data_IF_370021054596
#
_entry.id   IF_370021054596
#
_cell.length_a   1.000
_cell.length_b   1.000
_cell.length_c   1.000
_cell.angle_alpha   90.00
_cell.angle_beta   90.00
_cell.angle_gamma   90.00
#
_symmetry.space_group_name_H-M   'P 1'
#
loop_
_entity.id
_entity.type
_entity.pdbx_description
1 polymer ?
#
# COMPACT_ATOMS: atom_id res chain seq x y z
N UNK A 1 6.30 15.96 -0.54
CA UNK A 1 6.40 14.72 -1.57
C UNK A 1 7.41 14.86 -0.11
N UNK A 2 7.82 12.70 -0.10
CA UNK A 2 8.75 12.43 0.82
C UNK A 2 9.49 12.15 -0.32
N UNK A 3 10.82 12.05 -0.95
CA UNK A 3 12.10 11.61 -1.05
C UNK A 3 12.57 10.55 -0.05
N UNK A 4 12.25 9.89 0.44
CA UNK A 4 12.53 8.91 1.54
C UNK A 4 12.14 7.24 1.19
N UNK A 5 12.38 6.52 1.86
CA UNK A 5 12.16 5.04 1.00
C UNK A 5 11.13 4.73 2.37
N UNK A 6 10.27 3.66 1.46
CA UNK A 6 8.92 2.95 2.22
C UNK A 6 7.89 3.99 2.58
N UNK A 7 7.96 5.36 2.30
CA UNK A 7 6.75 6.37 2.73
C UNK A 7 5.86 6.04 2.16
N UNK A 8 5.50 5.38 1.33
CA UNK A 8 3.95 5.24 0.65
C UNK A 8 3.26 4.07 1.72
N UNK A 9 3.41 3.40 2.79
CA UNK A 9 2.39 3.37 3.63
C UNK A 9 1.24 4.09 3.58
N UNK A 10 0.15 3.05 4.05
CA UNK A 10 -1.47 3.77 3.85
C UNK A 10 -1.50 4.34 5.31
N UNK A 11 -0.42 3.57 6.63
CA UNK A 11 -0.16 4.24 7.69
C UNK A 11 -0.02 5.67 7.74
N UNK A 12 1.01 6.23 7.16
CA UNK A 12 2.01 7.46 6.69
C UNK A 12 1.14 8.38 6.05
N UNK A 13 0.35 7.82 5.16
CA UNK A 13 -0.81 8.46 4.40
C UNK A 13 -2.04 8.92 5.15
N UNK A 14 -2.52 8.31 6.05
CA UNK A 14 -3.55 8.32 7.13
C UNK A 14 -3.10 9.65 8.06
N UNK A 15 -1.50 9.55 8.43
CA UNK A 15 -1.30 10.06 9.57
C UNK A 15 -1.03 11.71 8.63
N UNK A 16 -0.41 11.88 7.78
CA UNK A 16 -0.50 13.49 7.24
C UNK A 16 -2.04 13.70 6.34
N UNK A 17 -2.14 13.38 6.17
CA UNK A 17 -4.00 13.64 5.58
C UNK A 17 -4.21 14.95 5.59
N UNK A 18 -4.39 15.34 6.89
CA UNK A 18 -4.98 16.87 7.61
C UNK A 18 -4.13 18.23 7.48
N UNK A 19 -2.56 17.81 6.88
CA UNK A 19 -1.30 18.42 6.91
C UNK A 19 -1.59 18.67 5.04
N UNK A 20 -1.57 18.04 4.38
CA UNK A 20 -1.34 18.19 3.20
C UNK A 20 -3.09 17.63 1.84
N UNK A 21 -2.87 17.82 0.52
CA UNK A 21 -4.26 17.05 -0.34
C UNK A 21 -3.51 16.52 -1.25
N UNK A 22 -2.25 16.18 -1.18
CA UNK A 22 -1.64 15.20 -2.62
C UNK A 22 -0.44 14.41 -1.64
N UNK A 23 -0.32 13.05 -1.42
CA UNK A 23 1.22 12.77 -0.99
C UNK A 23 2.09 11.99 -1.84
N UNK A 24 3.40 12.53 -2.25
CA UNK A 24 4.20 11.21 -3.10
C UNK A 24 5.00 10.91 -2.32
N UNK A 25 5.08 9.60 -2.80
CA UNK A 25 5.85 8.78 -1.76
C UNK A 25 6.38 7.41 -2.48
N UNK A 26 7.23 6.09 -2.34
CA UNK A 26 7.87 5.07 -2.21
C UNK A 26 7.22 4.22 -1.40
N UNK A 27 7.09 3.38 -1.97
CA UNK A 27 6.71 2.16 -1.46
C UNK A 27 7.99 1.18 -1.17
N UNK A 28 9.14 1.36 -2.09
CA UNK A 28 10.38 0.68 -1.91
C UNK A 28 11.52 1.78 -1.25
N UNK A 29 12.78 0.98 -1.36
CA UNK A 29 13.58 1.57 -1.06
C UNK A 29 14.35 2.74 -1.99
N UNK A 30 13.60 4.23 -1.76
CA UNK A 30 14.57 5.03 -2.31
C UNK A 30 16.29 4.92 -2.98
N UNK A 31 16.72 5.03 -4.08
CA UNK A 31 18.09 5.06 -4.60
C UNK A 31 18.68 6.40 -4.38
N UNK A 32 19.87 6.43 -3.96
CA UNK A 32 20.69 7.55 -3.58
C UNK A 32 20.53 8.84 -4.26
N UNK A 33 19.87 8.81 -5.46
CA UNK A 33 20.49 9.73 -6.78
C UNK A 33 18.91 10.44 -6.17
N UNK A 34 17.70 10.06 -5.31
CA UNK A 34 16.89 10.32 -4.86
C UNK A 34 15.92 11.22 -6.27
N UNK A 35 15.10 12.24 -6.15
CA UNK A 35 14.15 12.97 -7.03
C UNK A 35 14.72 13.90 -7.97
N UNK A 36 14.61 13.97 -9.23
CA UNK A 36 15.22 14.77 -10.60
C UNK A 36 14.19 16.08 -9.95
N UNK A 37 15.15 17.07 -9.23
CA UNK A 37 14.69 18.37 -8.72
C UNK A 37 14.27 19.15 -10.00
N UNK A 38 15.72 19.11 -11.09
CA UNK A 38 15.89 19.95 -11.54
C UNK A 38 14.46 20.27 -12.77
N UNK A 39 14.25 18.90 -13.41
CA UNK A 39 13.38 18.59 -14.15
C UNK A 39 11.86 18.71 -13.74
N UNK A 40 11.56 18.42 -12.59
CA UNK A 40 10.70 18.67 -11.93
C UNK A 40 10.12 20.58 -11.92
N UNK A 41 10.81 21.45 -11.30
CA UNK A 41 11.31 22.46 -10.85
C UNK A 41 10.90 23.48 -12.13
N UNK A 42 11.39 22.68 -13.02
CA UNK A 42 11.69 23.65 -14.54
C UNK A 42 10.50 23.36 -15.31
N UNK A 43 9.41 22.17 -14.77
CA UNK A 43 8.23 21.64 -15.09
C UNK A 43 7.02 22.98 -14.35
N UNK A 44 7.11 22.94 -13.45
CA UNK A 44 6.95 23.20 -12.31
C UNK A 44 6.88 25.08 -13.01
N UNK A 45 8.19 25.54 -12.96
CA UNK A 45 7.76 27.33 -13.67
C UNK A 45 7.57 27.35 -14.97
N UNK A 46 6.94 26.41 -15.81
CA UNK A 46 6.69 26.81 -17.01
C UNK A 46 4.92 26.63 -16.47
N UNK A 47 4.26 26.17 -15.72
CA UNK A 47 2.99 25.69 -15.63
C UNK A 47 3.01 25.83 -13.85
N UNK A 48 3.00 26.88 -13.90
CA UNK A 48 2.43 27.32 -12.18
C UNK A 48 1.41 27.57 -11.31
N UNK A 49 0.20 26.92 -12.50
CA UNK A 49 -0.75 27.47 -12.36
C UNK A 49 -1.41 25.47 -11.98
N UNK A 50 -0.14 24.80 -11.91
CA UNK A 50 -0.94 23.32 -11.68
C UNK A 50 -1.88 22.80 -10.63
N UNK A 51 -2.50 22.18 -10.41
CA UNK A 51 -3.38 21.34 -9.07
C UNK A 51 -1.52 20.64 -8.81
N UNK A 52 -2.50 20.72 -6.91
CA UNK A 52 -1.62 19.48 -6.60
C UNK A 52 -1.58 18.05 -7.22
N UNK A 53 -2.79 17.93 -7.76
CA UNK A 53 -3.38 16.32 -8.63
C UNK A 53 -2.15 16.65 -9.51
N UNK A 54 -1.92 17.29 -10.40
CA UNK A 54 -0.91 17.64 -11.89
C UNK A 54 0.22 16.86 -11.29
N UNK A 55 0.95 18.04 -10.39
CA UNK A 55 2.31 18.12 -9.77
C UNK A 55 2.23 16.52 -9.45
N UNK A 56 1.26 16.32 -8.45
CA UNK A 56 1.76 14.84 -7.98
C UNK A 56 2.13 13.92 -9.23
N UNK A 57 1.23 13.60 -10.11
CA UNK A 57 1.64 13.18 -11.43
C UNK A 57 2.64 13.55 -12.20
N UNK A 58 2.80 14.44 -12.33
CA UNK A 58 4.36 14.81 -12.72
C UNK A 58 5.23 14.61 -12.54
N UNK A 59 6.13 14.37 -10.67
CA UNK A 59 6.87 13.90 -10.13
C UNK A 59 6.91 12.76 -10.28
N UNK A 60 6.11 11.92 -10.47
CA UNK A 60 5.57 10.59 -9.97
C UNK A 60 6.49 10.61 -11.92
N UNK A 61 5.93 10.61 -13.06
CA UNK A 61 6.20 10.27 -14.36
C UNK A 61 8.32 10.76 -14.50
N UNK A 62 8.23 11.81 -14.36
CA UNK A 62 9.72 12.42 -14.01
C UNK A 62 10.60 11.72 -13.24
N UNK A 63 9.89 10.94 -12.05
CA UNK A 63 10.90 9.54 -11.34
C UNK A 63 11.00 8.44 -11.98
N UNK A 64 10.25 7.96 -12.72
CA UNK A 64 10.34 7.31 -13.21
C UNK A 64 11.44 7.41 -14.83
N UNK A 65 11.04 8.45 -15.62
CA UNK A 65 12.07 8.37 -16.70
C UNK A 65 13.45 8.62 -16.17
N UNK A 66 13.73 9.62 -14.74
CA UNK A 66 15.00 9.59 -14.47
C UNK A 66 15.83 8.09 -14.28
N UNK A 67 15.31 7.34 -14.00
CA UNK A 67 15.88 5.85 -13.45
C UNK A 67 15.82 5.18 -14.86
N UNK A 68 14.63 5.27 -15.73
CA UNK A 68 14.63 4.54 -16.91
C UNK A 68 15.77 4.86 -18.16
N UNK A 69 15.96 6.03 -17.84
CA UNK A 69 16.77 6.68 -19.25
C UNK A 69 18.06 6.27 -19.04
N UNK A 70 18.97 6.19 -17.76
CA UNK A 70 20.02 5.75 -16.97
C UNK A 70 21.14 4.92 -17.64
N UNK A 71 20.18 3.71 -17.87
CA UNK A 71 21.05 2.38 -17.79
C UNK A 71 20.69 1.01 -18.42
N UNK A 72 21.63 0.74 -18.89
CA UNK A 72 21.57 -0.38 -19.71
C UNK A 72 20.40 -1.67 -18.83
N UNK A 73 20.37 -1.44 -17.31
CA UNK A 73 19.53 -2.35 -16.81
C UNK A 73 18.85 -1.20 -15.45
N UNK A 74 17.64 -0.57 -15.97
CA UNK A 74 17.40 0.05 -14.89
C UNK A 74 16.66 0.04 -13.18
N UNK A 75 16.98 0.20 -12.05
CA UNK A 75 16.99 -0.23 -11.16
C UNK A 75 15.32 -0.46 -10.79
N UNK A 76 15.18 -1.26 -10.23
CA UNK A 76 13.35 -1.46 -9.14
C UNK A 76 13.15 -0.45 -8.72
N UNK A 77 12.28 0.84 -9.01
CA UNK A 77 11.68 1.92 -8.26
C UNK A 77 10.45 1.59 -7.97
N UNK A 78 9.40 2.32 -7.07
CA UNK A 78 8.34 2.67 -7.44
C UNK A 78 8.02 3.90 -6.50
N UNK A 79 7.09 4.61 -6.85
CA UNK A 79 6.71 5.95 -6.51
C UNK A 79 5.10 6.01 -6.92
N UNK A 80 4.55 7.06 -6.47
CA UNK A 80 3.16 6.92 -6.20
C UNK A 80 3.04 8.38 -5.88
N UNK A 81 1.48 8.87 -6.48
CA UNK A 81 0.92 9.66 -5.67
C UNK A 81 -0.56 9.88 -5.44
N UNK A 82 -0.81 10.40 -4.45
CA UNK A 82 -2.17 9.82 -3.48
C UNK A 82 -2.94 11.15 -3.24
N UNK A 83 -3.88 11.02 -3.29
CA UNK A 83 -5.07 11.76 -3.01
C UNK A 83 -5.78 11.74 -1.32
N UNK A 84 -4.76 12.84 -0.49
CA UNK A 84 -4.99 12.34 0.87
C UNK A 84 -6.66 12.41 1.35
N UNK A 85 -7.57 13.16 0.73
CA UNK A 85 -8.53 13.36 1.02
C UNK A 85 -9.49 12.38 1.22
N UNK A 86 -9.17 11.12 0.95
CA UNK A 86 -10.05 9.57 0.26
C UNK A 86 -9.11 8.83 1.66
N UNK A 87 -8.10 9.34 2.24
CA UNK A 87 -7.90 8.31 3.29
C UNK A 87 -8.45 8.16 4.45
N UNK A 88 -9.51 8.90 4.96
CA UNK A 88 -11.27 8.73 5.12
C UNK A 88 -11.57 7.67 4.95
N UNK A 89 -12.28 7.31 3.94
CA UNK A 89 -12.68 6.55 3.18
C UNK A 89 -11.81 4.78 3.63
N UNK A 90 -10.68 5.10 2.82
CA UNK A 90 -10.29 4.17 3.32
C UNK A 90 -9.74 3.46 4.53
N UNK A 91 -9.90 4.42 5.40
CA UNK A 91 -9.88 3.89 7.03
C UNK A 91 -10.94 3.09 7.10
N UNK A 92 -12.17 3.71 6.54
CA UNK A 92 -13.54 2.34 6.74
C UNK A 92 -13.62 1.43 6.17
N UNK A 93 -12.52 1.26 4.99
CA UNK A 93 -12.89 0.06 4.41
C UNK A 93 -11.86 -0.78 4.50
N UNK A 94 -10.67 -0.32 5.47
CA UNK A 94 -9.16 -1.07 6.31
C UNK A 94 -9.85 -1.92 7.24
N UNK A 95 -10.88 -0.94 7.96
CA UNK A 95 -11.88 -1.33 9.43
C UNK A 95 -12.86 -2.50 9.07
N UNK A 96 -13.38 -2.48 8.32
CA UNK A 96 -14.49 -3.69 7.48
C UNK A 96 -13.49 -4.63 7.42
N UNK A 97 -12.54 -4.74 6.97
CA UNK A 97 -11.45 -5.74 6.58
C UNK A 97 -11.22 -6.33 7.48
N UNK A 98 -10.26 -5.41 8.78
CA UNK A 98 -9.37 -5.90 9.60
C UNK A 98 -10.83 -6.38 10.83
N UNK A 99 -12.02 -6.22 10.81
CA UNK A 99 -13.02 -6.85 11.51
C UNK A 99 -13.42 -8.07 10.82
N UNK A 100 -13.66 -8.29 9.35
CA UNK A 100 -14.06 -9.51 9.67
C UNK A 100 -13.31 -10.45 9.68
N UNK A 101 -11.82 -10.09 8.97
CA UNK A 101 -10.69 -11.07 8.84
C UNK A 101 -10.46 -11.15 10.41
N UNK A 102 -10.44 -11.22 11.67
CA UNK A 102 -10.40 -11.07 12.74
C UNK A 102 -11.82 -11.63 13.68
N UNK A 103 -12.99 -11.79 13.24
CA UNK A 103 -14.17 -12.74 13.05
C UNK A 103 -13.69 -14.09 12.23
N UNK A 104 -13.18 -13.91 11.03
CA UNK A 104 -13.57 -15.47 10.35
C UNK A 104 -12.13 -16.48 10.38
N UNK A 105 -11.30 -15.50 10.99
CA UNK A 105 -9.94 -16.05 10.72
C UNK A 105 -9.36 -17.42 11.28
N UNK A 106 -10.22 -17.79 12.61
CA UNK A 106 -10.01 -19.06 13.86
C UNK A 106 -11.22 -19.91 13.19
N UNK A 107 -12.19 -19.49 12.28
CA UNK A 107 -13.21 -20.18 12.57
C UNK A 107 -13.09 -20.89 10.89
N UNK A 108 -12.58 -20.79 10.00
CA UNK A 108 -12.33 -20.49 8.62
C UNK A 108 -10.86 -21.08 7.88
N UNK A 109 -10.29 -22.27 7.85
CA UNK A 109 -9.35 -22.62 8.24
C UNK A 109 -8.65 -22.87 6.53
N UNK A 110 -9.75 -22.18 5.21
CA UNK A 110 -9.73 -21.89 4.07
C UNK A 110 -9.03 -20.68 4.11
N UNK A 111 -9.20 -19.34 4.74
CA UNK A 111 -9.13 -18.04 4.96
C UNK A 111 -7.59 -18.19 5.19
N UNK A 112 -7.60 -19.20 6.88
CA UNK A 112 -6.51 -18.83 7.56
C UNK A 112 -4.76 -19.05 6.76
N UNK A 113 -5.55 -20.42 5.67
CA UNK A 113 -4.23 -20.67 4.82
C UNK A 113 -4.03 -19.97 3.87
N UNK A 114 -5.06 -19.17 2.74
CA UNK A 114 -5.03 -18.33 2.19
C UNK A 114 -4.43 -16.86 2.45
N UNK A 115 -4.57 -16.21 3.74
CA UNK A 115 -3.86 -15.20 4.37
C UNK A 115 -2.45 -15.64 4.62
N UNK A 116 -2.22 -16.78 5.40
CA UNK A 116 -0.79 -17.36 5.88
C UNK A 116 -0.22 -17.09 4.65
N UNK A 117 -0.50 -17.75 3.62
CA UNK A 117 0.27 -18.15 1.87
C UNK A 117 0.25 -16.91 1.51
N UNK A 118 -0.56 -15.51 1.37
CA UNK A 118 -0.68 -14.13 0.86
C UNK A 118 0.95 -13.58 1.27
N UNK A 119 0.60 -14.01 2.66
CA UNK A 119 2.02 -13.05 3.65
C UNK A 119 3.52 -13.54 3.37
N UNK A 120 3.33 -15.36 3.31
CA UNK A 120 4.53 -15.78 3.07
C UNK A 120 5.23 -15.65 1.25
N UNK A 121 3.98 -15.89 0.71
CA UNK A 121 4.94 -15.14 -0.65
C UNK A 121 4.84 -13.97 -0.90
N UNK A 122 4.22 -12.81 -0.16
CA UNK A 122 4.85 -11.29 0.14
C UNK A 122 5.85 -11.64 0.76
N UNK A 123 6.86 -11.97 1.56
CA UNK A 123 7.71 -11.97 2.29
C UNK A 123 8.82 -12.87 0.83
N UNK A 124 8.35 -13.70 0.37
CA UNK A 124 9.72 -14.57 -0.21
C UNK A 124 9.41 -13.70 -1.60
N UNK A 125 8.26 -13.21 -2.45
CA UNK A 125 8.20 -13.60 -4.16
C UNK A 125 8.12 -11.92 -4.29
N UNK A 126 8.12 -11.15 -3.38
CA UNK A 126 8.53 -9.44 -3.87
C UNK A 126 6.91 -8.99 -4.22
N UNK A 127 6.04 -9.12 -3.28
CA UNK A 127 5.25 -7.65 -3.52
C UNK A 127 5.23 -6.96 -2.01
N UNK A 128 6.33 -8.07 -1.28
CA UNK A 128 7.15 -7.12 0.26
C UNK A 128 8.28 -6.34 -0.37
N UNK A 129 8.26 -5.49 0.67
CA UNK A 129 9.63 -4.61 0.13
C UNK A 129 10.89 -4.90 1.06
N UNK A 130 12.07 -3.98 0.68
CA UNK A 130 12.93 -4.24 1.56
C UNK A 130 12.58 -4.86 3.31
N UNK A 131 11.54 -3.93 3.77
CA UNK A 131 11.27 -4.38 4.81
C UNK A 131 10.07 -5.53 4.88
N UNK A 132 10.10 -7.01 4.73
CA UNK A 132 8.99 -7.66 4.30
C UNK A 132 7.75 -7.54 5.38
N UNK A 133 7.35 -6.85 6.51
CA UNK A 133 6.26 -6.81 7.13
C UNK A 133 5.17 -5.73 6.22
N UNK A 134 6.21 -5.03 5.07
CA UNK A 134 5.18 -3.87 4.39
C UNK A 134 5.19 -4.60 2.59
N UNK A 135 3.89 -5.06 2.78
CA UNK A 135 3.44 -5.34 1.57
C UNK A 135 2.66 -4.62 0.87
N UNK A 136 2.88 -4.57 -0.99
CA UNK A 136 1.66 -4.33 -1.39
C UNK A 136 0.19 -4.31 -1.36
N UNK A 137 -0.63 -3.39 -0.87
CA UNK A 137 -1.72 -3.33 -0.41
C UNK A 137 -2.62 -4.73 -1.23
N UNK A 138 -2.59 -3.73 -2.75
CA UNK A 138 -3.36 -4.92 -3.93
C UNK A 138 -3.00 -6.18 -4.27
N UNK A 139 -2.03 -6.09 -4.02
CA UNK A 139 -1.30 -8.17 -4.39
C UNK A 139 -1.70 -8.55 -3.69
N UNK A 140 -1.86 -8.01 -1.84
CA UNK A 140 -2.33 -8.39 -1.06
C UNK A 140 -3.72 -9.01 -0.96
N UNK A 141 -4.27 -8.56 -1.06
CA UNK A 141 -6.00 -8.54 -1.58
C UNK A 141 -6.26 -9.56 -2.31
N UNK A 142 -5.67 -9.31 -3.34
CA UNK A 142 -5.48 -10.47 -4.68
C UNK A 142 -4.99 -11.49 -4.25
N UNK A 143 -4.01 -11.78 -3.41
CA UNK A 143 -3.02 -12.99 -3.15
C UNK A 143 -4.16 -13.57 -1.75
N UNK A 144 -5.13 -13.00 -1.09
CA UNK A 144 -6.09 -13.72 0.10
C UNK A 144 -7.51 -14.26 -1.22
N UNK A 145 -7.69 -13.19 -2.11
CA UNK A 145 -9.12 -13.56 -2.82
C UNK A 145 -8.73 -14.78 -3.52
N UNK A 146 -7.73 -14.87 -4.61
CA UNK A 146 -7.56 -16.08 -5.49
C UNK A 146 -6.61 -17.24 -4.46
N UNK A 147 -5.87 -16.97 -3.00
CA UNK A 147 -5.67 -18.49 -2.42
C UNK A 147 -6.80 -18.93 -1.57
N UNK A 148 -8.21 -18.33 -1.50
CA UNK A 148 -8.97 -18.71 -0.81
C UNK A 148 -9.49 -20.31 -1.79
N UNK A 149 -10.03 -21.19 -0.65
CA UNK A 149 -10.42 -22.81 -1.76
C UNK A 149 -11.51 -23.34 -1.16
N UNK A 150 -11.87 -22.77 0.04
CA UNK A 150 -13.46 -23.28 0.82
C UNK A 150 -14.25 -23.04 -0.22
N UNK A 151 -15.49 -24.24 -0.20
CA UNK A 151 -16.36 -24.45 -1.14
C UNK A 151 -17.55 -23.97 -0.47
N UNK A 152 -18.06 -23.48 0.60
CA UNK A 152 -19.20 -23.54 1.74
C UNK A 152 -19.43 -21.99 1.37
N UNK A 153 -20.56 -21.38 2.52
CA UNK A 153 -20.57 -20.42 2.78
C UNK A 153 -19.22 -19.13 2.78
N UNK A 154 -19.36 -18.19 1.73
CA UNK A 154 -17.95 -17.50 1.98
C UNK A 154 -17.62 -16.76 3.14
N UNK A 155 -16.46 -16.35 3.78
CA UNK A 155 -16.37 -15.73 5.35
C UNK A 155 -16.85 -13.91 4.44
N UNK A 156 -17.61 -13.41 5.67
CA UNK A 156 -17.57 -11.93 5.62
C UNK A 156 -15.83 -11.26 5.56
N UNK A 157 -14.87 -12.24 5.27
CA UNK A 157 -13.50 -11.05 5.20
C UNK A 157 -13.62 -11.29 3.32
N UNK A 158 -13.29 -12.09 3.14
CA UNK A 158 -13.68 -11.90 1.50
C UNK A 158 -14.18 -10.99 0.63
N UNK A 159 -15.75 -10.84 0.37
CA UNK A 159 -16.23 -9.52 0.75
C UNK A 159 -16.03 -8.46 1.36
N UNK A 160 -15.68 -8.03 2.41
CA UNK A 160 -14.46 -6.95 2.68
C UNK A 160 -13.40 -7.04 1.78
N UNK A 161 -12.33 -7.88 1.78
CA UNK A 161 -11.45 -7.86 0.88
C UNK A 161 -11.67 -7.31 -0.22
N UNK A 162 -12.55 -7.68 -1.12
CA UNK A 162 -12.92 -7.97 -2.31
C UNK A 162 -13.57 -6.27 -2.75
N UNK A 163 -14.31 -5.72 -1.66
CA UNK A 163 -14.78 -4.32 -1.56
C UNK A 163 -13.63 -3.50 -1.37
N UNK A 164 -12.46 -4.18 -1.33
CA UNK A 164 -11.46 -2.48 -0.53
C UNK A 164 -10.65 -2.94 -1.99
N UNK A 165 -10.21 -3.91 -2.91
CA UNK A 165 -9.67 -4.14 -3.67
C UNK A 165 -10.49 -3.37 -4.47
N UNK A 166 -11.71 -3.74 -4.84
CA UNK A 166 -12.49 -2.91 -5.93
C UNK A 166 -12.65 -1.15 -5.73
N UNK A 167 -12.32 -0.56 -4.66
CA UNK A 167 -12.59 0.66 -5.00
C UNK A 167 -10.85 1.30 -5.22
N UNK A 168 -9.60 0.47 -4.67
CA UNK A 168 -8.20 0.89 -4.56
C UNK A 168 -8.29 0.92 -6.11
N UNK A 169 -9.17 -0.08 -7.07
CA UNK A 169 -8.81 -0.45 -8.62
C UNK A 169 -9.94 0.97 -9.43
N UNK A 170 -10.33 1.71 -8.77
CA UNK A 170 -11.90 2.01 -9.21
C UNK A 170 -11.58 3.65 -9.50
N UNK A 171 -11.90 4.59 -10.56
CA UNK A 171 -12.29 5.93 -10.88
C UNK A 171 -12.13 6.52 -8.98
N UNK A 172 -12.67 6.28 -8.23
CA UNK A 172 -12.29 6.74 -6.96
C UNK A 172 -11.18 6.25 -6.17
N UNK A 173 -10.58 5.59 -6.46
CA UNK A 173 -9.26 4.95 -5.99
C UNK A 173 -8.68 6.56 -5.61
N UNK A 174 -7.71 6.38 -4.14
CA UNK A 174 -6.51 7.46 -3.86
C UNK A 174 -5.24 7.51 -4.80
N UNK A 175 -5.02 6.76 -5.75
CA UNK A 175 -4.04 6.38 -6.33
C UNK A 175 -4.69 7.69 -7.52
N UNK A 176 -3.70 9.18 -7.67
CA UNK A 176 -3.37 9.29 -8.84
C UNK A 176 -2.90 9.21 -9.46
N UNK A 177 -1.41 8.51 -9.35
CA UNK A 177 -1.03 7.75 -10.28
C UNK A 177 0.42 6.98 -9.60
N UNK A 178 0.65 6.20 -10.16
CA UNK A 178 1.43 4.99 -9.45
C UNK A 178 2.71 4.59 -10.56
N UNK A 179 3.88 4.51 -10.40
CA UNK A 179 4.78 3.77 -11.31
C UNK A 179 5.76 3.16 -10.54
N UNK A 180 6.05 1.56 -11.48
CA UNK A 180 6.78 0.55 -11.28
C UNK A 180 7.61 0.22 -11.75
N UNK A 181 9.37 -0.04 -12.33
CA UNK A 181 9.95 -0.25 -12.91
C UNK A 181 10.89 -1.64 -12.33
N UNK A 182 11.32 -2.55 -13.14
CA UNK A 182 12.31 -3.61 -12.46
C UNK A 182 11.62 -4.70 -12.59
N UNK A 183 11.81 -5.88 -11.15
CA UNK A 183 11.57 -6.78 -10.88
C UNK A 183 10.22 -6.34 -9.90
N UNK A 184 9.74 -5.08 -9.70
CA UNK A 184 8.66 -4.69 -8.94
C UNK A 184 7.31 -4.68 -10.13
N UNK A 185 7.76 -4.64 -11.49
CA UNK A 185 6.57 -4.89 -12.13
C UNK A 185 5.54 -5.46 -12.28
N UNK A 186 4.13 -5.07 -11.83
CA UNK A 186 2.68 -6.13 -11.71
C UNK A 186 2.72 -6.35 -10.20
N UNK A 187 3.82 -6.15 -9.50
CA UNK A 187 3.92 -6.38 -8.27
C UNK A 187 3.24 -5.17 -7.12
N UNK A 188 3.97 -4.26 -7.14
CA UNK A 188 3.11 -2.51 -6.66
C UNK A 188 2.37 -1.69 -7.02
N UNK A 189 1.60 -1.16 -6.47
CA UNK A 189 0.22 -0.55 -7.39
C UNK A 189 0.22 0.85 -6.59
N UNK A 190 1.12 0.60 -5.65
CA UNK A 190 1.44 2.38 -4.90
C UNK A 190 1.13 2.43 -3.31
N UNK A 191 0.38 1.74 -2.76
CA UNK A 191 0.09 2.05 -1.78
C UNK A 191 0.31 -0.04 -0.59
N UNK A 192 1.18 0.97 0.27
CA UNK A 192 1.94 -0.67 1.03
C UNK A 192 0.80 -0.27 2.20
N UNK A 193 0.96 -1.78 3.34
CA UNK A 193 -0.03 -1.87 4.81
C UNK A 193 1.20 -2.30 5.56
N UNK A 194 1.09 -2.52 6.56
CA UNK A 194 1.74 -3.23 7.84
C UNK A 194 1.42 -4.45 8.23
N UNK A 195 1.95 -5.62 7.54
CA UNK A 195 1.92 -7.08 8.23
C UNK A 195 2.41 -7.74 8.65
N UNK A 196 2.68 -7.56 10.22
CA UNK A 196 3.79 -8.12 11.02
C UNK A 196 4.02 -9.60 10.45
N UNK A 197 5.31 -10.19 10.70
CA UNK A 197 5.88 -11.13 10.66
C UNK A 197 5.16 -12.20 12.42
N UNK A 198 4.74 -11.61 13.23
CA UNK A 198 4.72 -12.14 14.71
C UNK A 198 3.74 -10.72 15.18
N UNK A 199 3.92 -10.77 16.27
CA UNK A 199 2.72 -9.45 17.07
C UNK A 199 3.38 -8.05 16.46
N UNK A 200 2.04 -7.06 16.31
CA UNK A 200 2.56 -5.88 15.81
C UNK A 200 3.17 -5.14 16.75
N UNK A 201 4.56 -4.60 16.29
CA UNK A 201 5.38 -3.12 16.90
C UNK A 201 4.35 -3.04 17.69
N UNK A 202 4.65 -2.54 19.01
CA UNK A 202 3.99 -1.97 20.29
C UNK A 202 3.87 -0.35 20.39
N UNK A 203 4.59 0.21 18.99
CA UNK A 203 4.66 1.66 18.67
C UNK A 203 3.21 1.99 18.11
N UNK A 204 2.97 0.75 17.08
CA UNK A 204 1.57 0.84 15.96
C UNK A 204 0.16 1.95 16.80
N UNK A 205 0.22 1.45 17.57
CA UNK A 205 -1.11 1.80 18.67
C UNK A 205 -0.99 3.67 18.67
N UNK A 206 -0.09 4.11 18.65
CA UNK A 206 0.20 5.45 19.11
C UNK A 206 -0.27 6.35 17.55
N UNK A 207 -0.17 5.43 16.88
CA UNK A 207 -0.79 5.92 15.02
C UNK A 207 -1.77 6.41 14.84
N UNK A 208 -2.76 7.20 14.45
CA UNK A 208 -3.95 7.93 14.34
C UNK A 208 -4.91 6.77 13.83
N UNK A 209 -3.98 6.37 12.49
CA UNK A 209 -4.27 4.76 12.03
C UNK A 209 -5.21 3.70 12.95
N UNK A 210 -4.34 3.19 13.89
CA UNK A 210 -5.11 2.67 14.94
C UNK A 210 -6.42 2.56 15.04
N UNK A 211 -7.15 3.76 14.84
CA UNK A 211 -8.32 4.38 14.59
C UNK A 211 -9.10 3.52 13.24
N UNK A 212 -8.82 2.96 12.37
CA UNK A 212 -9.13 1.96 11.46
C UNK A 212 -9.34 0.57 11.79
N UNK A 213 -8.76 -0.08 12.91
CA UNK A 213 -9.38 -1.02 13.74
C UNK A 213 -8.00 -2.39 13.47
N UNK A 214 -6.87 -1.39 12.34
CA UNK A 214 -6.14 -2.82 11.49
C UNK A 214 -5.59 -3.30 12.98
N UNK A 215 -4.77 -2.76 13.52
CA UNK A 215 -4.02 -3.25 14.61
C UNK A 215 -5.11 -4.45 15.70
N UNK A 216 -6.30 -4.09 15.72
CA UNK A 216 -7.02 -4.71 16.63
C UNK A 216 -6.99 -6.04 15.56
N UNK A 217 -7.31 -6.24 14.07
CA UNK A 217 -7.10 -7.52 13.40
C UNK A 217 -5.91 -7.87 13.64
N UNK A 218 -5.04 -7.31 13.54
CA UNK A 218 -3.84 -7.85 13.66
C UNK A 218 -2.99 -8.46 14.68
N UNK A 219 -3.80 -7.72 15.74
CA UNK A 219 -3.60 -8.62 17.54
C UNK A 219 -4.39 -9.81 16.95
N UNK A 220 -5.33 -10.05 16.92
CA UNK A 220 -6.75 -10.86 17.47
C UNK A 220 -6.08 -12.07 16.24
N UNK A 221 -5.44 -12.32 15.35
CA UNK A 221 -4.90 -13.27 14.16
C UNK A 221 -3.66 -13.75 15.15
N UNK A 222 -2.34 -12.96 15.36
CA UNK A 222 -1.51 -13.18 16.05
C UNK A 222 -1.43 -14.21 17.31
N UNK A 223 -2.60 -14.13 17.93
CA UNK A 223 -2.60 -14.62 19.62
C UNK A 223 -2.65 -16.33 19.31
N UNK A 224 -2.26 -16.87 19.74
CA UNK A 224 -2.72 -18.55 20.06
C UNK A 224 -4.17 -18.84 20.36
N UNK A 225 -5.43 -19.20 19.50
CA UNK A 225 -6.29 -19.33 20.07
C UNK A 225 -6.22 -20.37 21.77
N UNK A 226 -6.42 -20.06 23.03
CA UNK A 226 -6.27 -20.76 24.51
C UNK A 226 -7.04 -21.57 23.91
#
# INVERSE_FOLDING_TARGET
>A
GMDACLMAMIEVQYQVRKFADVMIASQEVEPMRGWPYTEILEELNRRPAMSATELGALIVDKYAESYVSTTRKPPSVTQSAIDLSKMGDAALLIKSFGRALGKDYFDDLYLKEAYRDAKEFAASQGYAFEDPEYVDLVSFLRAILTGYRGTGTQPDTLQAAKQLLDWLLSANSPIIKSVVTGDFKDKAHGISIYVPAAQPSPVYKDLDFNTAGWLKALDTISKPRS
#
